data_IF_376926661788
#
_entry.id   IF_376926661788
#
_cell.length_a   1.000
_cell.length_b   1.000
_cell.length_c   1.000
_cell.angle_alpha   90.00
_cell.angle_beta   90.00
_cell.angle_gamma   90.00
#
_symmetry.space_group_name_H-M   'P 1'
#
loop_
_entity.id
_entity.type
_entity.pdbx_description
1 polymer ?
#
# COMPACT_ATOMS: atom_id res chain seq x y z
N UNK A 1 -5.48 1.21 40.64
CA UNK A 1 -4.65 -0.07 40.39
C UNK A 1 -4.56 -0.60 38.89
N UNK A 2 -4.11 0.73 38.12
CA UNK A 2 -4.05 0.72 36.76
C UNK A 2 -2.58 1.67 35.88
N UNK A 3 -1.56 1.55 37.21
CA UNK A 3 -0.53 2.66 36.31
C UNK A 3 0.95 1.95 36.22
N UNK A 4 1.22 0.90 36.02
CA UNK A 4 2.67 0.17 36.02
C UNK A 4 2.66 -0.36 34.73
N UNK A 5 2.09 -0.60 33.54
CA UNK A 5 2.21 -1.15 32.03
C UNK A 5 3.04 -0.39 31.42
N UNK A 6 3.23 0.78 31.88
CA UNK A 6 3.67 1.96 30.74
C UNK A 6 5.19 2.55 30.96
N UNK A 7 5.85 1.97 31.99
CA UNK A 7 7.23 2.30 32.12
C UNK A 7 8.38 1.07 31.70
N UNK A 8 8.67 1.36 29.88
CA UNK A 8 9.37 0.59 29.37
C UNK A 8 10.59 1.80 29.14
N UNK A 9 11.92 1.61 30.03
CA UNK A 9 13.30 1.83 30.20
C UNK A 9 13.51 2.41 28.60
N UNK A 10 13.11 3.72 28.67
CA UNK A 10 14.04 4.92 27.67
C UNK A 10 14.74 6.15 28.20
N UNK A 11 15.62 5.75 28.65
CA UNK A 11 16.85 6.73 29.04
C UNK A 11 16.33 8.13 28.28
N UNK A 12 16.24 9.25 29.02
CA UNK A 12 15.78 10.17 28.34
C UNK A 12 17.08 11.03 27.69
N UNK A 13 18.39 10.45 28.00
CA UNK A 13 19.73 11.16 27.67
C UNK A 13 20.47 10.43 26.55
N UNK A 14 19.89 9.38 25.83
CA UNK A 14 20.48 8.80 25.11
C UNK A 14 19.52 9.17 23.45
N UNK A 15 20.31 10.41 23.04
CA UNK A 15 20.00 11.13 21.88
C UNK A 15 20.31 10.14 20.88
N UNK A 16 20.21 9.25 20.36
CA UNK A 16 20.26 8.44 19.32
C UNK A 16 19.80 9.54 17.88
N UNK A 17 20.71 10.06 17.59
CA UNK A 17 20.90 11.12 16.22
C UNK A 17 20.67 10.27 15.50
N UNK A 18 20.40 9.14 14.81
CA UNK A 18 20.44 7.92 13.62
C UNK A 18 18.99 9.10 12.97
N UNK A 19 19.33 9.65 12.02
CA UNK A 19 18.48 9.34 10.87
C UNK A 19 17.33 8.32 10.98
N UNK A 20 17.73 6.56 11.16
CA UNK A 20 16.85 5.62 11.20
C UNK A 20 15.81 6.10 12.16
N UNK A 21 16.08 6.57 13.33
CA UNK A 21 15.24 6.86 14.46
C UNK A 21 14.34 7.71 13.73
N UNK A 22 14.14 8.23 13.03
CA UNK A 22 12.74 9.43 12.55
C UNK A 22 12.20 8.49 11.33
N UNK A 23 12.42 7.65 11.20
CA UNK A 23 11.35 6.69 10.00
C UNK A 23 10.59 6.14 10.78
N UNK A 24 9.22 6.16 10.52
CA UNK A 24 8.63 5.56 11.71
C UNK A 24 6.99 4.76 10.14
N UNK A 25 5.71 5.40 10.68
CA UNK A 25 4.37 5.43 9.59
C UNK A 25 4.83 5.45 8.29
N UNK A 26 5.24 6.53 7.59
CA UNK A 26 5.46 6.34 6.15
C UNK A 26 6.26 5.19 5.55
N UNK A 27 7.37 4.36 6.14
CA UNK A 27 8.45 3.46 5.30
C UNK A 27 7.68 2.74 6.00
N UNK A 28 7.24 1.90 6.81
CA UNK A 28 6.08 0.99 6.72
C UNK A 28 4.92 0.78 5.86
N UNK A 29 4.55 1.98 5.81
CA UNK A 29 3.55 3.08 4.47
C UNK A 29 4.01 1.99 3.38
N UNK A 30 5.40 2.69 2.89
CA UNK A 30 5.80 2.42 1.31
C UNK A 30 6.33 0.63 1.56
N UNK A 31 6.60 -0.05 2.60
CA UNK A 31 7.14 -1.07 3.02
C UNK A 31 5.85 -2.36 2.05
N UNK A 32 4.63 -1.73 2.71
CA UNK A 32 3.20 -2.52 2.66
C UNK A 32 2.75 -2.13 0.81
N UNK A 33 3.16 -0.71 0.41
CA UNK A 33 2.82 -0.84 -0.60
C UNK A 33 3.14 -1.24 -1.90
N UNK A 34 4.25 -1.94 -1.86
CA UNK A 34 4.82 -3.22 -2.51
C UNK A 34 4.32 -4.58 -2.11
N UNK A 35 2.98 -4.72 -2.14
CA UNK A 35 1.82 -6.14 -1.63
C UNK A 35 2.29 -6.71 -3.01
N UNK A 36 1.80 -8.29 -2.90
CA UNK A 36 1.32 -9.51 -3.84
C UNK A 36 0.86 -8.59 -5.11
N UNK A 37 -0.51 -7.26 -5.06
CA UNK A 37 -0.74 -6.66 -6.71
C UNK A 37 0.00 -6.08 -6.77
N UNK A 38 0.70 -5.27 -6.56
CA UNK A 38 1.77 -3.99 -7.13
C UNK A 38 2.72 -4.97 -7.72
N UNK A 39 3.56 -6.14 -7.40
CA UNK A 39 4.31 -7.16 -7.99
C UNK A 39 3.87 -7.81 -8.95
N UNK A 40 2.59 -8.23 -8.80
CA UNK A 40 1.94 -8.93 -10.04
C UNK A 40 1.60 -7.94 -11.28
N UNK A 41 0.75 -6.38 -10.74
CA UNK A 41 1.11 -5.68 -11.80
C UNK A 41 1.87 -4.74 -12.31
N UNK A 42 3.01 -4.56 -11.81
CA UNK A 42 4.29 -3.91 -12.02
C UNK A 42 5.18 -5.06 -13.39
N UNK A 43 4.69 -6.26 -12.96
CA UNK A 43 5.21 -7.51 -13.70
C UNK A 43 4.88 -7.92 -15.03
N UNK A 44 3.19 -7.25 -14.94
CA UNK A 44 2.36 -7.59 -16.28
C UNK A 44 2.49 -6.28 -16.93
N UNK A 45 3.02 -5.40 -16.84
CA UNK A 45 3.29 -4.13 -17.33
C UNK A 45 4.43 -4.19 -18.06
N UNK A 46 5.74 -4.73 -17.43
CA UNK A 46 7.14 -5.06 -17.92
C UNK A 46 6.68 -5.70 -18.98
N UNK A 47 5.70 -7.12 -18.53
CA UNK A 47 5.72 -8.04 -19.34
C UNK A 47 5.06 -7.95 -20.65
N UNK A 48 3.91 -6.94 -20.67
CA UNK A 48 3.14 -6.87 -21.73
C UNK A 48 3.61 -5.37 -22.57
N UNK A 49 3.47 -4.61 -21.92
CA UNK A 49 3.86 -3.30 -22.67
C UNK A 49 5.70 -2.95 -22.91
N UNK A 50 6.49 -3.72 -22.33
CA UNK A 50 8.34 -4.16 -22.47
C UNK A 50 8.57 -2.56 -21.34
N UNK A 51 9.23 -1.73 -22.29
CA UNK A 51 9.59 -0.17 -21.27
C UNK A 51 8.46 0.76 -21.42
N UNK A 52 7.34 0.68 -22.01
CA UNK A 52 6.61 1.76 -22.77
C UNK A 52 5.65 2.44 -21.28
N UNK A 53 5.70 1.71 -20.44
CA UNK A 53 5.00 1.72 -18.90
C UNK A 53 6.40 2.28 -17.83
N UNK A 54 7.46 2.46 -17.97
CA UNK A 54 8.55 3.02 -17.07
C UNK A 54 8.08 4.52 -16.84
N UNK A 55 7.89 5.25 -17.63
CA UNK A 55 7.09 6.95 -16.75
C UNK A 55 6.52 7.01 -16.26
N UNK A 56 5.24 5.91 -16.62
CA UNK A 56 4.43 6.02 -15.11
C UNK A 56 5.44 5.98 -13.37
N UNK A 57 6.37 5.19 -13.55
CA UNK A 57 7.33 5.85 -12.18
C UNK A 57 7.70 6.91 -11.72
N UNK A 58 8.29 7.68 -12.95
CA UNK A 58 8.42 8.91 -13.00
C UNK A 58 7.44 10.05 -12.31
N UNK A 59 6.44 10.02 -13.15
CA UNK A 59 5.06 10.60 -12.48
C UNK A 59 4.50 10.26 -11.35
N UNK A 60 4.13 8.73 -10.86
CA UNK A 60 3.20 8.29 -10.03
C UNK A 60 4.34 8.96 -8.40
N UNK A 61 5.76 9.21 -8.32
CA UNK A 61 6.39 9.36 -7.57
C UNK A 61 5.73 10.81 -6.57
N UNK A 62 6.02 11.74 -7.92
CA UNK A 62 5.52 12.74 -6.98
C UNK A 62 3.98 13.02 -5.91
N UNK A 63 3.28 12.40 -6.84
CA UNK A 63 1.36 12.68 -6.93
C UNK A 63 1.20 11.51 -5.77
N UNK A 64 2.24 10.01 -5.83
CA UNK A 64 1.76 9.56 -4.61
C UNK A 64 2.27 9.85 -2.87
N UNK A 65 3.27 10.63 -3.19
CA UNK A 65 3.97 11.00 -1.72
C UNK A 65 3.33 12.66 -1.44
N UNK A 66 2.60 13.22 -2.20
CA UNK A 66 1.96 14.49 -2.19
C UNK A 66 0.97 13.82 -1.23
N UNK A 67 -0.38 12.86 -1.88
CA UNK A 67 -1.70 12.06 -1.59
C UNK A 67 -1.40 11.75 -0.22
N UNK A 68 -0.41 11.41 0.19
CA UNK A 68 -0.12 10.22 1.65
C UNK A 68 0.28 11.44 2.73
N UNK A 69 1.21 12.34 2.00
CA UNK A 69 1.53 13.50 2.77
C UNK A 69 0.37 14.31 3.27
N UNK A 70 -0.66 14.16 2.42
CA UNK A 70 -2.20 14.75 2.90
C UNK A 70 -2.61 14.23 3.44
N UNK A 71 -3.02 12.84 3.58
CA UNK A 71 -3.64 11.70 4.58
C UNK A 71 -2.56 11.86 5.85
N UNK A 72 -1.38 11.97 5.83
CA UNK A 72 -0.42 11.68 7.50
C UNK A 72 -0.86 13.14 8.30
N UNK A 73 -0.84 14.15 7.03
CA UNK A 73 -1.24 15.39 7.73
C UNK A 73 -2.63 15.84 8.36
N UNK A 74 -3.53 15.24 7.49
CA UNK A 74 -4.93 15.34 8.14
C UNK A 74 -5.05 14.15 9.92
N UNK A 75 -4.41 13.19 9.74
CA UNK A 75 -4.33 12.17 10.95
C UNK A 75 -3.63 13.00 12.07
N UNK A 76 -2.62 13.42 11.69
CA UNK A 76 -2.09 14.29 12.72
C UNK A 76 -2.54 15.51 13.12
N UNK A 77 -2.45 16.85 12.27
CA UNK A 77 -3.21 17.47 12.58
C UNK A 77 -4.88 17.82 13.34
N UNK A 78 -5.71 16.54 13.43
CA UNK A 78 -6.54 16.52 13.53
C UNK A 78 -6.85 15.55 14.68
N UNK A 79 -5.68 14.81 14.87
CA UNK A 79 -5.71 13.59 15.62
C UNK A 79 -6.89 12.80 15.70
N UNK A 80 -7.74 12.55 14.20
CA UNK A 80 -8.56 11.81 14.15
C UNK A 80 -8.25 11.31 12.28
N UNK A 81 -8.16 9.22 12.41
CA UNK A 81 -8.48 9.32 11.04
C UNK A 81 -9.64 9.56 10.54
N UNK A 82 -9.03 9.61 9.12
CA UNK A 82 -9.99 9.82 7.32
C UNK A 82 -11.66 9.70 7.70
N UNK A 83 -11.70 8.18 8.47
CA UNK A 83 -13.60 8.50 8.29
C UNK A 83 -13.99 9.08 9.47
N UNK A 84 -13.09 9.32 10.93
CA UNK A 84 -13.87 9.95 11.80
C UNK A 84 -13.97 11.50 11.46
N UNK A 85 -13.20 12.19 10.87
CA UNK A 85 -13.05 13.27 10.23
C UNK A 85 -14.45 13.44 8.92
N UNK A 86 -14.69 12.63 8.09
CA UNK A 86 -15.40 12.60 7.51
C UNK A 86 -17.03 12.56 8.41
N UNK A 87 -17.24 11.82 9.36
CA UNK A 87 -18.52 11.62 10.29
C UNK A 87 -18.62 12.95 10.81
N UNK A 88 -17.67 13.86 10.82
CA UNK A 88 -17.51 15.04 11.94
C UNK A 88 -17.94 16.00 10.92
N UNK A 89 -17.79 16.21 9.87
CA UNK A 89 -17.51 17.43 8.84
C UNK A 89 -18.39 17.04 7.53
N UNK A 90 -18.89 15.94 6.91
CA UNK A 90 -19.23 15.68 5.97
C UNK A 90 -20.65 15.15 6.08
N UNK A 91 -21.44 15.10 5.19
CA UNK A 91 -22.76 14.45 4.90
C UNK A 91 -22.35 12.34 4.68
N UNK A 92 -23.62 12.02 5.47
CA UNK A 92 -23.43 10.79 6.20
C UNK A 92 -23.30 9.98 4.79
N UNK A 93 -24.13 10.17 3.51
CA UNK A 93 -24.24 9.68 2.13
C UNK A 93 -22.46 9.47 1.61
N UNK A 94 -22.07 10.34 1.47
CA UNK A 94 -20.49 10.17 1.44
C UNK A 94 -19.11 9.30 2.59
N UNK A 95 -19.85 9.60 3.59
CA UNK A 95 -18.98 8.75 4.18
C UNK A 95 -19.19 6.92 4.30
N UNK A 96 -20.34 6.73 4.00
CA UNK A 96 -21.00 5.61 3.90
C UNK A 96 -20.74 4.89 2.76
N UNK A 97 -20.76 5.57 1.35
CA UNK A 97 -20.18 5.63 0.17
C UNK A 97 -18.60 5.33 0.36
N UNK A 98 -17.63 6.18 0.94
CA UNK A 98 -16.22 6.07 0.83
C UNK A 98 -16.28 4.92 1.75
N UNK A 99 -16.73 4.28 2.64
CA UNK A 99 -16.45 3.42 3.43
C UNK A 99 -16.67 1.96 2.86
N UNK A 100 -17.45 2.00 1.95
CA UNK A 100 -18.01 0.73 0.94
C UNK A 100 -17.43 0.51 0.18
N UNK A 101 -17.23 1.27 -0.61
CA UNK A 101 -16.34 1.33 -1.57
C UNK A 101 -14.52 0.49 -0.91
N UNK A 102 -14.31 1.24 -0.03
CA UNK A 102 -12.74 0.60 0.59
C UNK A 102 -13.04 -0.95 1.37
N UNK A 103 -14.18 -0.75 1.97
CA UNK A 103 -14.26 -2.51 2.40
C UNK A 103 -14.45 -3.61 1.22
N UNK A 104 -14.74 -2.94 0.14
CA UNK A 104 -14.88 -3.74 -0.95
C UNK A 104 -14.04 -3.89 -1.82
N UNK A 105 -13.15 -2.80 -2.09
CA UNK A 105 -11.85 -2.51 -2.04
C UNK A 105 -10.73 -3.74 -1.36
N UNK A 106 -10.24 -3.54 -0.30
CA UNK A 106 -9.32 -4.09 0.53
C UNK A 106 -9.82 -5.74 0.52
N UNK A 107 -11.30 -5.77 0.73
CA UNK A 107 -11.75 -7.13 0.70
C UNK A 107 -11.13 -8.11 -0.41
N UNK A 108 -11.55 -7.39 -1.65
CA UNK A 108 -11.39 -8.21 -2.82
C UNK A 108 -9.42 -8.34 -2.87
N UNK A 109 -8.54 -7.01 -2.49
CA UNK A 109 -7.20 -7.36 -2.62
C UNK A 109 -6.67 -8.26 -1.52
N UNK A 110 -7.17 -8.54 -0.30
CA UNK A 110 -7.31 -9.27 0.43
C UNK A 110 -7.21 -10.84 0.26
N UNK A 111 -7.89 -11.42 -0.71
CA UNK A 111 -8.64 -12.07 -1.19
C UNK A 111 -7.79 -12.47 -2.45
N UNK A 112 -6.74 -11.44 -2.98
CA UNK A 112 -5.76 -11.52 -3.99
C UNK A 112 -4.84 -12.35 -3.69
N UNK A 113 -4.33 -11.48 -2.42
CA UNK A 113 -3.10 -11.54 -1.96
C UNK A 113 -3.24 -13.13 -1.34
N UNK A 114 -4.26 -13.26 -0.32
CA UNK A 114 -4.31 -14.61 0.14
C UNK A 114 -3.70 -15.50 -0.42
N UNK A 115 -4.81 -15.85 -1.95
CA UNK A 115 -4.39 -16.55 -2.97
C UNK A 115 -3.23 -16.71 -3.85
N UNK A 116 -2.43 -15.55 -3.91
CA UNK A 116 -1.38 -15.62 -4.48
C UNK A 116 -0.24 -15.93 -3.34
N UNK A 117 0.12 -15.68 -2.26
CA UNK A 117 0.60 -16.32 -1.42
C UNK A 117 -0.04 -18.01 -1.12
N UNK A 118 -0.81 -18.30 -1.08
CA UNK A 118 -0.86 -19.83 -1.34
C UNK A 118 -0.53 -20.15 -2.68
N UNK A 119 -0.51 -19.92 -3.83
CA UNK A 119 -0.26 -19.99 -5.08
C UNK A 119 1.63 -19.99 -4.73
N UNK A 120 2.28 -19.02 -4.03
CA UNK A 120 3.66 -18.95 -3.91
C UNK A 120 4.47 -20.21 -3.05
N UNK A 121 3.42 -20.52 -1.83
CA UNK A 121 3.94 -21.51 -1.10
C UNK A 121 3.59 -22.90 -2.08
N UNK A 122 3.00 -23.38 -2.86
CA UNK A 122 2.53 -24.66 -3.51
C UNK A 122 3.86 -24.32 -5.04
N UNK A 123 4.04 -23.23 -5.66
CA UNK A 123 4.83 -22.66 -6.05
C UNK A 123 6.80 -23.81 -5.29
N UNK A 124 6.80 -23.51 -4.55
CA UNK A 124 8.05 -23.84 -3.21
C UNK A 124 8.33 -25.32 -2.54
N UNK A 125 6.89 -25.74 -2.79
CA UNK A 125 6.84 -27.31 -1.80
C UNK A 125 5.93 -28.38 -2.75
N UNK A 126 5.07 -27.44 -3.69
CA UNK A 126 3.80 -28.59 -4.26
C UNK A 126 2.64 -28.23 -3.40
N UNK A 127 2.03 -29.46 -3.46
CA UNK A 127 0.78 -29.40 -2.84
C UNK A 127 -0.73 -28.71 -2.92
N UNK A 128 -1.50 -28.86 -2.20
CA UNK A 128 -3.15 -28.14 -2.13
C UNK A 128 -2.53 -26.64 -2.24
N UNK A 129 -2.75 -25.62 -3.12
CA UNK A 129 -2.55 -24.16 -2.86
C UNK A 129 -3.48 -23.65 -1.86
N UNK A 130 -4.81 -24.16 -1.91
CA UNK A 130 -5.87 -23.80 -1.26
C UNK A 130 -5.89 -23.69 0.18
N UNK A 131 -5.05 -25.01 0.74
CA UNK A 131 -4.89 -25.43 2.13
C UNK A 131 -3.77 -24.57 2.86
N UNK A 132 -2.65 -24.03 1.50
CA UNK A 132 -1.71 -22.91 2.22
C UNK A 132 -2.69 -21.66 2.11
N UNK A 133 -3.35 -21.48 1.79
CA UNK A 133 -3.96 -20.29 1.69
C UNK A 133 -4.85 -20.16 2.87
N UNK A 134 -5.70 -21.69 3.42
CA UNK A 134 -6.16 -21.13 4.98
C UNK A 134 -5.07 -21.53 5.75
N UNK A 135 -4.36 -21.89 5.61
CA UNK A 135 -2.88 -21.68 6.54
C UNK A 135 -2.50 -20.30 6.80
N UNK A 136 -2.22 -19.90 5.76
CA UNK A 136 -1.81 -18.48 5.97
C UNK A 136 -2.42 -17.47 6.44
N UNK A 137 -3.88 -17.19 5.98
CA UNK A 137 -4.92 -17.06 6.86
C UNK A 137 -5.20 -16.82 7.77
N UNK A 138 -5.10 -18.59 8.41
CA UNK A 138 -5.02 -18.15 10.04
C UNK A 138 -3.56 -17.66 10.54
N UNK A 139 -2.84 -18.46 9.96
CA UNK A 139 -1.46 -17.15 10.53
C UNK A 139 -1.55 -15.92 10.97
N UNK A 140 -2.01 -15.43 9.64
CA UNK A 140 -2.18 -13.76 9.69
C UNK A 140 -3.17 -13.26 10.55
N UNK A 141 -4.05 -13.89 10.92
CA UNK A 141 -5.38 -13.46 11.68
C UNK A 141 -4.49 -13.95 13.15
N UNK A 142 -4.06 -14.76 13.42
CA UNK A 142 -3.54 -15.21 14.98
C UNK A 142 -2.31 -13.93 15.28
N UNK A 143 -1.18 -13.90 14.38
CA UNK A 143 -0.54 -12.95 14.21
C UNK A 143 -1.12 -11.33 14.70
N UNK A 144 -2.15 -11.06 13.53
CA UNK A 144 -3.38 -9.84 14.21
C UNK A 144 -3.80 -9.62 15.48
N UNK A 145 -4.07 -10.47 16.04
CA UNK A 145 -5.10 -10.83 17.39
C UNK A 145 -4.20 -10.55 18.50
N UNK A 146 -3.60 -11.65 18.39
CA UNK A 146 -2.50 -11.65 19.78
C UNK A 146 -1.17 -11.13 19.54
N UNK A 147 -0.56 -10.77 18.95
CA UNK A 147 0.69 -9.99 18.59
C UNK A 147 0.94 -8.47 18.58
N UNK A 148 1.05 -7.95 19.21
CA UNK A 148 1.29 -6.57 19.39
C UNK A 148 1.69 -6.26 17.43
N UNK A 149 1.00 -5.35 16.53
CA UNK A 149 1.46 -4.78 15.21
C UNK A 149 3.02 -4.22 14.81
N UNK A 150 3.45 -3.89 15.88
CA UNK A 150 4.61 -3.17 16.18
C UNK A 150 5.81 -4.64 16.42
N UNK A 151 5.89 -5.79 16.89
CA UNK A 151 6.58 -6.30 16.92
C UNK A 151 6.55 -7.54 15.67
N UNK A 152 5.37 -7.83 15.27
CA UNK A 152 5.57 -8.64 14.10
C UNK A 152 6.31 -8.09 12.65
N UNK A 153 6.02 -6.54 12.66
CA UNK A 153 5.76 -5.79 11.17
C UNK A 153 7.44 -5.33 11.63
N UNK A 154 7.87 -5.65 12.81
CA UNK A 154 9.87 -5.65 12.57
C UNK A 154 10.52 -6.62 12.33
N UNK A 155 9.85 -7.64 11.97
CA UNK A 155 10.58 -8.86 11.24
C UNK A 155 9.94 -8.99 9.75
N UNK A 156 8.58 -8.76 9.26
CA UNK A 156 8.14 -8.66 7.88
C UNK A 156 8.46 -7.68 6.97
N UNK A 157 8.78 -6.72 7.28
CA UNK A 157 9.65 -5.73 6.91
C UNK A 157 11.02 -5.90 6.55
N UNK A 158 11.44 -7.00 6.97
CA UNK A 158 13.26 -7.67 6.24
C UNK A 158 12.82 -8.26 5.14
N UNK A 159 11.65 -8.78 4.99
CA UNK A 159 11.02 -9.85 3.98
C UNK A 159 11.17 -9.16 2.64
N UNK A 160 10.47 -8.11 2.75
CA UNK A 160 10.42 -7.08 1.70
C UNK A 160 11.72 -6.18 1.18
N UNK A 161 12.93 -6.78 1.74
CA UNK A 161 14.56 -6.76 0.78
C UNK A 161 14.67 -8.17 -0.27
N UNK A 162 14.10 -9.19 -0.01
CA UNK A 162 13.91 -10.04 -1.21
C UNK A 162 13.68 -9.47 -2.53
N UNK A 163 12.76 -8.30 -2.58
CA UNK A 163 12.39 -7.55 -3.93
C UNK A 163 13.70 -6.91 -4.23
N UNK A 164 14.62 -6.73 -3.64
CA UNK A 164 16.21 -6.28 -4.58
C UNK A 164 16.56 -7.29 -5.22
N UNK A 165 16.27 -8.39 -5.38
CA UNK A 165 16.21 -9.66 -6.61
C UNK A 165 16.21 -9.06 -8.38
N UNK A 166 14.93 -8.04 -8.05
CA UNK A 166 14.70 -7.35 -8.93
C UNK A 166 16.04 -6.31 -9.53
N UNK A 167 16.61 -5.58 -8.77
CA UNK A 167 17.26 -4.96 -8.83
C UNK A 167 18.68 -5.79 -9.15
N UNK A 168 19.07 -6.53 -8.58
CA UNK A 168 19.63 -7.59 -8.70
C UNK A 168 19.41 -8.16 -10.30
N UNK A 169 18.77 -8.53 -10.85
CA UNK A 169 18.42 -8.73 -12.31
C UNK A 169 19.23 -7.81 -13.39
N UNK A 170 19.40 -6.69 -13.01
CA UNK A 170 19.87 -5.19 -13.58
C UNK A 170 21.39 -5.92 -13.95
N UNK A 171 21.83 -5.97 -13.60
CA UNK A 171 23.87 -6.40 -13.44
C UNK A 171 23.82 -7.50 -14.14
N UNK A 172 23.09 -9.07 -14.16
CA UNK A 172 23.00 -10.24 -14.73
C UNK A 172 22.85 -10.05 -16.04
N UNK A 173 21.86 -9.16 -16.85
CA UNK A 173 21.33 -8.85 -18.06
C UNK A 173 22.04 -7.84 -18.91
N UNK A 174 22.16 -7.62 -20.51
CA UNK A 174 22.44 -6.44 -20.94
C UNK A 174 21.29 -6.02 -21.18
N UNK A 175 21.59 -4.37 -20.25
CA UNK A 175 20.34 -3.36 -20.61
C UNK A 175 20.51 -2.42 -21.60
N UNK A 176 19.86 -2.02 -22.51
CA UNK A 176 19.66 -0.44 -23.37
C UNK A 176 19.58 0.71 -22.50
N UNK A 177 20.07 1.34 -21.98
CA UNK A 177 19.77 2.13 -20.91
C UNK A 177 19.59 3.12 -21.44
N UNK A 178 20.17 3.61 -22.76
CA UNK A 178 19.56 4.97 -23.32
C UNK A 178 17.86 4.66 -23.82
N UNK A 179 17.74 3.47 -24.16
CA UNK A 179 16.26 3.44 -24.39
C UNK A 179 15.62 3.47 -22.97
N UNK A 180 15.91 3.03 -21.88
CA UNK A 180 14.88 2.95 -20.91
C UNK A 180 14.69 4.47 -19.98
N UNK A 181 15.83 5.32 -20.26
CA UNK A 181 16.18 6.69 -19.95
C UNK A 181 14.92 7.03 -21.28
N UNK A 182 15.03 7.15 -22.01
CA UNK A 182 14.33 7.62 -23.37
C UNK A 182 13.01 8.02 -22.57
N UNK A 183 12.68 5.89 -22.09
CA UNK A 183 11.28 5.52 -22.06
C UNK A 183 10.74 6.01 -20.93
N UNK A 184 11.37 6.33 -19.90
CA UNK A 184 11.34 7.16 -18.53
C UNK A 184 11.24 8.02 -18.58
N UNK A 185 11.35 9.03 -19.23
CA UNK A 185 10.76 10.47 -19.16
C UNK A 185 9.98 11.23 -20.31
N UNK A 186 10.50 9.92 -21.55
CA UNK A 186 9.23 10.53 -22.99
C UNK A 186 8.00 9.26 -23.16
N UNK A 187 7.09 9.41 -22.56
CA UNK A 187 5.83 8.42 -22.07
C UNK A 187 5.76 7.80 -23.80
N UNK A 188 5.33 7.07 -24.24
CA UNK A 188 4.55 6.17 -25.71
C UNK A 188 3.37 5.53 -25.18
N UNK A 189 2.71 6.98 -25.83
CA UNK A 189 0.91 6.08 -25.43
C UNK A 189 0.57 5.20 -26.45
N UNK A 190 0.09 4.08 -25.96
CA UNK A 190 -0.91 3.07 -27.08
C UNK A 190 -2.33 3.46 -26.62
N UNK A 191 -3.06 3.85 -27.69
CA UNK A 191 -4.42 4.08 -26.84
C UNK A 191 -4.93 2.63 -27.12
N UNK A 192 -4.77 1.68 -26.15
CA UNK A 192 -5.41 0.37 -26.58
C UNK A 192 -6.46 0.52 -24.88
N UNK A 193 -7.53 -0.82 -25.20
CA UNK A 193 -8.27 -1.33 -23.85
C UNK A 193 -7.01 -1.13 -22.51
N UNK A 194 -6.16 -2.92 -23.47
CA UNK A 194 -5.36 -3.45 -22.09
C UNK A 194 -4.44 -2.39 -21.35
N UNK A 195 -4.05 -1.31 -22.61
CA UNK A 195 -3.11 -0.27 -21.97
C UNK A 195 -3.29 0.51 -20.86
N UNK A 196 -4.47 1.43 -21.18
CA UNK A 196 -5.23 2.01 -20.21
C UNK A 196 -5.88 1.56 -19.11
N UNK A 197 -6.21 0.05 -19.63
CA UNK A 197 -6.59 -0.46 -17.89
C UNK A 197 -5.04 -1.10 -17.44
N UNK A 198 -4.10 -1.15 -17.75
CA UNK A 198 -2.96 -1.41 -17.53
C UNK A 198 -2.31 -0.09 -16.68
N UNK A 199 -2.36 1.03 -17.24
CA UNK A 199 -1.93 2.21 -16.54
C UNK A 199 -2.94 2.69 -15.19
N UNK A 200 -4.47 2.14 -14.90
CA UNK A 200 -5.12 2.41 -14.29
C UNK A 200 -4.65 1.60 -13.07
N UNK A 201 -4.59 -0.19 -14.01
CA UNK A 201 -3.79 -0.88 -12.01
C UNK A 201 -2.49 -0.40 -11.46
N UNK A 202 -1.73 0.12 -12.41
CA UNK A 202 -0.33 0.59 -12.47
C UNK A 202 -0.66 1.85 -11.19
N UNK A 203 -1.42 2.80 -11.58
CA UNK A 203 -1.62 4.03 -11.12
C UNK A 203 -2.31 3.35 -9.47
N UNK A 204 -3.58 2.50 -9.83
CA UNK A 204 -4.38 2.07 -8.79
C UNK A 204 -3.48 1.25 -7.48
N UNK A 205 -2.44 0.43 -7.92
CA UNK A 205 -1.16 -0.10 -6.89
C UNK A 205 -0.10 1.04 -6.34
N UNK A 206 -0.03 1.86 -6.54
CA UNK A 206 1.13 2.62 -6.62
C UNK A 206 0.11 4.07 -5.53
N UNK A 207 -1.26 4.19 -5.91
CA UNK A 207 -1.76 5.51 -5.02
C UNK A 207 -3.46 4.33 -4.50
N UNK A 208 -2.83 4.00 -3.76
CA UNK A 208 -3.87 2.68 -3.57
C UNK A 208 -4.94 3.49 -1.99
N UNK A 209 -6.11 3.20 -1.94
CA UNK A 209 -6.86 3.66 -0.93
C UNK A 209 -6.77 3.63 0.61
N UNK A 210 -6.63 2.33 0.63
CA UNK A 210 -6.23 1.82 2.05
C UNK A 210 -5.06 2.23 2.63
N UNK A 211 -3.50 2.63 1.91
CA UNK A 211 -3.26 3.27 2.07
C UNK A 211 -3.12 4.77 2.95
N UNK A 212 -4.14 5.10 2.47
CA UNK A 212 -4.55 6.68 2.96
C UNK A 212 -5.24 6.59 4.40
N UNK A 213 -6.19 5.59 4.60
CA UNK A 213 -6.91 5.24 5.93
C UNK A 213 -5.96 5.07 6.84
N UNK A 214 -4.85 4.14 6.31
CA UNK A 214 -4.19 3.20 7.15
C UNK A 214 -3.20 4.84 7.69
N UNK A 215 -2.07 4.96 6.90
CA UNK A 215 -1.57 6.38 6.74
C UNK A 215 -1.71 7.45 8.13
N UNK A 216 -3.26 7.74 7.99
CA UNK A 216 -3.85 9.07 8.75
C UNK A 216 -3.87 8.38 10.20
N UNK A 217 -4.32 6.79 10.17
CA UNK A 217 -4.75 6.12 11.30
C UNK A 217 -3.17 5.76 12.45
N UNK A 218 -1.99 5.72 11.67
CA UNK A 218 -0.64 5.37 12.37
C UNK A 218 -0.82 6.98 12.90
N UNK A 219 -0.74 7.87 12.46
CA UNK A 219 -0.32 9.34 12.90
C UNK A 219 -1.03 9.32 14.09
N UNK A 220 -2.23 9.48 14.44
CA UNK A 220 -3.04 8.90 15.28
C UNK A 220 -2.78 7.82 16.44
N UNK A 221 -2.16 7.12 16.04
CA UNK A 221 -1.75 5.99 17.11
C UNK A 221 -0.73 6.44 17.41
N UNK A 222 0.43 6.86 16.72
CA UNK A 222 2.29 7.29 17.10
C UNK A 222 1.56 9.06 18.08
N UNK A 223 0.53 9.65 18.17
CA UNK A 223 0.14 10.60 18.76
C UNK A 223 -0.28 9.76 20.07
N UNK A 224 -0.97 9.04 20.43
CA UNK A 224 -2.00 8.41 21.63
C UNK A 224 -0.02 7.63 22.14
N UNK A 225 0.47 6.87 21.41
CA UNK A 225 1.81 6.18 21.64
C UNK A 225 2.73 7.15 22.70
N UNK A 226 2.90 8.22 22.45
CA UNK A 226 3.88 9.53 22.35
C UNK A 226 3.36 9.93 23.40
N UNK A 227 2.03 10.43 23.78
CA UNK A 227 1.01 11.15 24.62
C UNK A 227 1.43 12.69 24.51
N UNK A 228 1.41 13.06 22.95
CA UNK A 228 1.12 13.81 21.92
C UNK A 228 -0.32 14.20 21.55
N UNK A 229 -0.49 16.12 22.00
CA UNK A 229 -1.39 16.22 21.05
C UNK A 229 -1.57 17.00 19.77
N UNK A 230 -2.46 16.79 18.87
CA UNK A 230 -3.16 17.24 17.67
C UNK A 230 -2.33 18.07 17.69
N UNK A 231 -2.00 18.65 16.42
CA UNK A 231 -0.90 19.85 16.08
C UNK A 231 -2.26 21.00 16.26
N UNK A 232 -3.31 20.72 15.98
CA UNK A 232 -4.32 21.96 16.00
C UNK A 232 -4.23 22.74 17.53
N UNK A 233 -4.24 21.54 18.73
CA UNK A 233 -4.47 21.69 20.11
C UNK A 233 -2.56 22.39 20.61
N UNK A 234 -1.68 21.91 19.82
CA UNK A 234 0.06 22.31 20.07
C UNK A 234 0.38 22.85 19.00
N UNK A 235 0.14 24.10 18.42
CA UNK A 235 0.95 24.80 17.35
C UNK A 235 2.58 24.32 17.36
N UNK A 236 3.16 24.71 18.52
CA UNK A 236 4.72 24.92 18.55
C UNK A 236 5.50 23.56 17.48
N UNK A 237 4.92 22.70 17.92
CA UNK A 237 5.62 21.29 17.05
C UNK A 237 5.47 21.28 16.09
N UNK A 238 4.41 22.01 15.18
CA UNK A 238 4.16 21.38 13.83
C UNK A 238 5.62 21.75 12.98
N UNK A 239 6.35 22.36 13.17
CA UNK A 239 7.35 22.53 12.36
C UNK A 239 8.41 21.29 12.13
N UNK A 240 8.54 20.77 13.39
CA UNK A 240 9.73 19.36 13.48
C UNK A 240 8.48 18.04 12.95
N UNK A 241 7.39 18.23 13.92
CA UNK A 241 6.63 17.27 13.30
C UNK A 241 6.21 17.09 11.76
N UNK A 242 5.73 17.72 10.80
CA UNK A 242 5.45 18.05 9.76
C UNK A 242 6.56 17.90 8.84
N UNK A 243 7.96 18.12 9.25
CA UNK A 243 9.28 17.52 8.58
C UNK A 243 9.66 16.46 8.87
N UNK A 244 9.28 15.61 10.21
CA UNK A 244 9.58 14.59 10.29
C UNK A 244 8.63 13.19 9.58
N UNK A 245 7.43 13.74 8.98
CA UNK A 245 5.86 13.18 8.13
C UNK A 245 6.85 13.44 6.85
N UNK A 246 7.43 14.26 6.58
CA UNK A 246 7.58 14.37 5.23
C UNK A 246 8.90 13.65 4.70
N UNK A 247 10.00 13.30 6.11
CA UNK A 247 11.10 12.98 5.04
C UNK A 247 10.84 11.30 5.11
N UNK A 248 9.95 11.12 6.62
CA UNK A 248 9.48 9.32 6.23
C UNK A 248 8.64 9.33 5.13
N UNK A 249 7.95 9.62 4.45
CA UNK A 249 6.53 9.38 3.84
C UNK A 249 7.38 9.49 2.45
N UNK A 250 8.56 10.65 1.98
CA UNK A 250 9.16 10.61 1.08
C UNK A 250 10.07 9.67 0.75
N UNK A 251 10.71 9.30 1.68
CA UNK A 251 11.85 7.75 1.79
C UNK A 251 11.33 6.40 1.57
N UNK A 252 9.84 6.54 2.73
CA UNK A 252 9.34 4.95 2.22
C UNK A 252 8.84 4.76 0.94
N UNK A 253 7.82 5.94 0.73
CA UNK A 253 6.99 6.09 -0.88
C UNK A 253 8.39 6.05 -2.24
N UNK A 254 10.03 7.03 -1.62
CA UNK A 254 10.47 6.13 -2.87
C UNK A 254 11.41 4.85 -2.89
N UNK A 255 11.25 4.21 -1.88
CA UNK A 255 11.84 2.69 -1.33
C UNK A 255 10.85 1.93 -2.61
N UNK A 256 9.56 1.99 -2.35
CA UNK A 256 8.26 1.58 -3.17
C UNK A 256 8.48 1.60 -4.78
N UNK A 257 8.78 3.02 -4.65
CA UNK A 257 9.03 3.14 -6.15
C UNK A 257 10.10 3.11 -6.99
N UNK A 258 10.88 2.42 -6.11
CA UNK A 258 12.34 2.28 -6.92
C UNK A 258 12.14 1.34 -6.92
N UNK A 259 11.50 0.04 -6.25
CA UNK A 259 10.94 -1.29 -6.64
C UNK A 259 10.44 -1.65 -7.88
N UNK A 260 9.41 -0.68 -7.90
CA UNK A 260 8.08 -0.95 -8.69
C UNK A 260 8.63 -0.89 -10.22
N UNK A 261 9.98 0.20 -10.37
CA UNK A 261 10.67 0.49 -11.34
C UNK A 261 11.46 -0.65 -12.00
N UNK A 262 11.88 -1.24 -11.13
CA UNK A 262 13.27 -2.38 -11.01
C UNK A 262 12.05 -3.55 -11.48
N UNK A 263 10.62 -4.07 -11.22
CA UNK A 263 10.12 -4.97 -11.73
C UNK A 263 9.68 -4.92 -12.91
N UNK A 264 9.18 -3.53 -13.06
CA UNK A 264 8.75 -3.34 -14.68
C UNK A 264 9.48 -3.60 -15.41
N UNK A 265 11.50 -3.11 -14.91
CA UNK A 265 12.53 -3.29 -15.78
C UNK A 265 13.01 -4.24 -16.68
N UNK A 266 12.73 -5.33 -15.01
CA UNK A 266 13.67 -6.47 -15.43
C UNK A 266 12.58 -7.86 -16.19
N UNK A 267 11.30 -7.08 -15.60
CA UNK A 267 10.34 -8.04 -16.65
C UNK A 267 10.29 -7.69 -17.78
N UNK A 268 10.74 -6.12 -18.06
CA UNK A 268 10.90 -5.84 -20.20
C UNK A 268 11.61 -6.51 -20.30
N UNK A 269 13.19 -7.17 -20.22
CA UNK A 269 13.95 -6.95 -20.28
C UNK A 269 14.05 -9.07 -19.98
N UNK A 270 13.16 -9.42 -19.41
CA UNK A 270 12.97 -11.34 -19.60
C UNK A 270 12.41 -11.39 -20.35
N UNK A 271 11.03 -11.21 -19.54
CA UNK A 271 9.86 -11.77 -20.00
C UNK A 271 9.58 -10.95 -21.23
N UNK A 272 9.01 -9.85 -21.40
CA UNK A 272 8.88 -8.98 -23.09
C UNK A 272 10.17 -9.39 -23.86
N UNK A 273 11.13 -9.40 -23.76
CA UNK A 273 12.27 -10.01 -24.90
C UNK A 273 12.00 -11.44 -25.07
N UNK A 274 11.23 -12.18 -24.46
CA UNK A 274 11.02 -13.58 -24.56
C UNK A 274 9.71 -14.15 -25.14
N UNK A 275 9.19 -12.78 -25.75
CA UNK A 275 7.50 -13.25 -26.06
C UNK A 275 6.50 -13.83 -24.88
N UNK A 276 6.90 -13.35 -23.82
CA UNK A 276 5.72 -13.83 -22.57
C UNK A 276 5.32 -12.73 -22.18
N UNK A 277 4.05 -12.01 -22.67
CA UNK A 277 3.48 -10.69 -22.89
C UNK A 277 2.21 -10.89 -21.93
N UNK A 278 1.68 -11.75 -21.53
CA UNK A 278 0.80 -12.50 -20.76
C UNK A 278 1.37 -13.44 -19.32
N UNK A 279 0.91 -12.86 -18.17
CA UNK A 279 1.36 -13.63 -16.90
C UNK A 279 0.27 -14.24 -16.73
N UNK A 280 0.27 -15.69 -16.29
CA UNK A 280 -1.00 -15.87 -15.68
C UNK A 280 -0.45 -17.09 -14.71
N UNK A 281 0.61 -17.03 -14.54
CA UNK A 281 1.22 -18.14 -13.24
C UNK A 281 2.31 -17.82 -12.16
N UNK A 282 2.40 -17.67 -11.30
CA UNK A 282 3.54 -17.12 -10.18
C UNK A 282 4.21 -17.94 -10.96
N UNK A 283 4.62 -19.25 -11.45
CA UNK A 283 6.19 -19.71 -11.94
C UNK A 283 6.61 -19.08 -13.35
N UNK A 284 5.45 -18.42 -14.25
CA UNK A 284 6.27 -17.15 -14.83
C UNK A 284 6.75 -15.92 -14.16
N UNK A 285 5.71 -15.41 -13.30
CA UNK A 285 6.05 -14.25 -12.86
C UNK A 285 7.71 -14.77 -12.27
N UNK A 286 7.86 -15.64 -11.72
CA UNK A 286 9.42 -15.66 -11.31
C UNK A 286 10.04 -15.89 -12.04
N UNK A 287 10.00 -16.47 -13.18
CA UNK A 287 10.96 -16.48 -14.37
C UNK A 287 11.59 -15.09 -14.47
N UNK A 288 10.92 -14.46 -14.78
CA UNK A 288 12.18 -12.85 -14.46
C UNK A 288 13.06 -13.12 -13.32
N UNK A 289 13.12 -13.73 -12.62
CA UNK A 289 14.51 -13.64 -12.14
C UNK A 289 15.55 -14.84 -11.92
N UNK A 290 15.12 -15.21 -13.19
CA UNK A 290 16.29 -16.58 -13.92
C UNK A 290 17.59 -16.01 -14.21
N UNK A 291 17.79 -14.86 -14.35
CA UNK A 291 19.02 -14.34 -15.10
C UNK A 291 20.13 -14.29 -13.59
N UNK A 292 19.36 -14.13 -12.65
CA UNK A 292 20.87 -13.71 -11.74
C UNK A 292 20.30 -15.05 -10.60
N UNK A 293 19.22 -15.59 -10.56
CA UNK A 293 19.24 -16.41 -9.00
C UNK A 293 19.19 -17.88 -9.84
N UNK A 294 18.89 -18.24 -11.21
CA UNK A 294 18.90 -19.76 -11.91
C UNK A 294 17.74 -20.65 -11.25
N UNK A 295 17.70 -21.61 -10.44
CA UNK A 295 16.63 -22.10 -10.13
C UNK A 295 16.28 -21.59 -8.42
N UNK A 296 16.82 -20.88 -8.14
CA UNK A 296 16.19 -19.61 -7.25
C UNK A 296 15.60 -18.81 -6.85
N UNK A 297 15.06 -18.20 -8.27
CA UNK A 297 14.12 -17.51 -8.59
C UNK A 297 12.49 -17.63 -8.15
N UNK A 298 12.62 -19.30 -7.87
CA UNK A 298 10.59 -19.20 -7.41
C UNK A 298 11.53 -19.45 -6.46
N UNK A 299 12.13 -19.43 -5.32
CA UNK A 299 12.09 -19.33 -3.66
C UNK A 299 12.19 -17.90 -3.87
N UNK A 300 12.67 -17.15 -4.28
CA UNK A 300 12.98 -15.38 -4.03
C UNK A 300 11.88 -15.12 -4.27
N UNK A 301 10.75 -15.62 -5.56
CA UNK A 301 9.53 -15.16 -6.10
C UNK A 301 8.95 -15.51 -4.19
N UNK A 302 8.56 -16.61 -4.52
CA UNK A 302 7.61 -16.85 -3.71
C UNK A 302 7.79 -16.83 -2.26
N UNK A 303 9.27 -16.47 -1.38
CA UNK A 303 9.24 -15.87 -0.04
C UNK A 303 8.86 -14.22 -0.31
N UNK A 304 9.43 -13.48 -1.28
CA UNK A 304 8.98 -12.21 -2.05
C UNK A 304 7.57 -11.90 -1.98
N UNK A 305 6.70 -12.97 -2.48
CA UNK A 305 4.80 -12.68 -2.44
C UNK A 305 4.70 -13.11 -0.86
N UNK A 306 4.87 -14.02 -0.28
CA UNK A 306 4.62 -14.46 0.89
C UNK A 306 4.70 -13.69 2.14
N UNK A 307 6.27 -13.01 1.91
CA UNK A 307 6.54 -11.58 2.77
C UNK A 307 5.68 -10.33 2.54
N UNK A 308 5.57 -10.06 0.81
CA UNK A 308 4.63 -8.90 1.59
C UNK A 308 3.45 -8.82 1.36
N UNK A 309 2.97 -9.87 0.81
CA UNK A 309 1.62 -10.61 1.85
C UNK A 309 0.86 -10.49 2.76
N UNK A 310 2.31 -11.04 3.87
CA UNK A 310 1.82 -11.16 5.41
C UNK A 310 1.83 -9.45 5.94
N UNK A 311 2.80 -8.79 4.94
CA UNK A 311 2.89 -7.36 5.76
C UNK A 311 1.54 -6.64 5.08
N UNK A 312 1.20 -6.96 4.24
CA UNK A 312 0.05 -5.99 3.79
C UNK A 312 -0.97 -6.32 4.29
N UNK A 313 -1.36 -7.43 4.40
CA UNK A 313 -2.83 -8.12 4.97
C UNK A 313 -3.50 -7.66 6.20
N UNK A 314 -2.45 -7.22 7.19
CA UNK A 314 -2.89 -6.16 8.83
C UNK A 314 -3.01 -4.82 8.49
N UNK A 315 -2.35 -4.07 6.70
CA UNK A 315 -2.48 -2.55 5.93
C UNK A 315 -4.09 -2.70 5.89
N UNK A 316 -3.99 -3.80 4.97
CA UNK A 316 -5.47 -3.83 4.37
C UNK A 316 -6.80 -3.66 5.40
N UNK A 317 -6.42 -4.98 6.38
CA UNK A 317 -7.67 -5.54 7.16
C UNK A 317 -7.33 -4.56 8.68
N UNK A 318 -6.33 -3.44 8.94
CA UNK A 318 -6.44 -2.63 9.33
C UNK A 318 -7.29 -1.56 9.07
N UNK A 319 -6.97 -0.64 7.77
CA UNK A 319 -7.74 0.54 7.00
C UNK A 319 -8.68 0.04 7.21
N UNK A 320 -9.49 -1.15 7.01
CA UNK A 320 -11.24 -1.66 7.09
C UNK A 320 -11.55 -1.26 8.33
N UNK A 321 -10.80 -1.74 9.59
CA UNK A 321 -11.47 -1.84 10.71
C UNK A 321 -11.61 -0.36 11.46
N UNK A 322 -10.23 0.51 10.94
CA UNK A 322 -9.97 1.85 11.33
C UNK A 322 -11.36 2.98 10.40
N UNK A 323 -11.25 2.53 9.16
CA UNK A 323 -12.39 3.21 9.08
C UNK A 323 -14.06 2.94 9.00
N UNK A 324 -14.03 1.54 9.62
CA UNK A 324 -15.58 1.39 10.69
C UNK A 324 -15.76 1.81 11.70
N UNK A 325 -14.56 1.86 12.32
CA UNK A 325 -14.49 2.15 13.48
C UNK A 325 -14.66 3.61 14.17
N UNK A 326 -13.89 4.25 12.86
CA UNK A 326 -13.96 5.88 12.91
C UNK A 326 -15.41 6.00 12.14
N UNK A 327 -16.40 5.54 11.04
CA UNK A 327 -17.57 5.91 11.32
C UNK A 327 -18.72 5.63 12.24
N UNK A 328 -18.61 4.51 12.75
CA UNK A 328 -19.62 4.52 14.14
C UNK A 328 -18.97 4.36 15.13
N UNK A 329 -18.17 5.26 15.63
CA UNK A 329 -17.27 6.13 16.68
C UNK A 329 -16.92 5.13 17.84
N UNK A 330 -16.43 3.41 17.13
CA UNK A 330 -15.95 2.80 18.36
C UNK A 330 -14.33 3.06 18.58
N UNK A 331 -13.99 2.36 19.58
CA UNK A 331 -12.64 2.77 19.85
C UNK A 331 -11.56 1.35 19.18
N UNK A 332 -10.54 2.14 18.94
CA UNK A 332 -9.63 1.45 17.84
C UNK A 332 -8.03 2.05 18.14
N UNK A 333 -7.34 1.01 17.53
CA UNK A 333 -6.45 0.77 18.36
C UNK A 333 -5.40 -0.69 18.07
N UNK A 334 -4.88 -0.65 16.94
CA UNK A 334 -3.65 -1.92 17.17
C UNK A 334 -2.65 -1.90 18.49
N UNK A 335 -3.16 -0.89 19.57
CA UNK A 335 -2.09 -0.97 20.55
C UNK A 335 -2.98 -1.14 21.90
N UNK A 336 -4.42 -1.50 21.39
CA UNK A 336 -5.42 -2.28 22.37
C UNK A 336 -5.55 -3.98 22.09
N UNK A 337 -5.78 -4.52 23.45
CA UNK A 337 -6.10 -6.06 23.33
C UNK A 337 -6.97 -6.06 23.00
N UNK A 338 -7.41 -7.09 21.79
CA UNK A 338 -8.28 -7.52 21.49
C UNK A 338 -9.76 -7.30 21.99
N UNK A 339 -9.63 -7.73 23.67
CA UNK A 339 -10.58 -7.47 24.09
C UNK A 339 -11.55 -6.39 25.05
N UNK A 340 -10.81 -4.99 24.62
CA UNK A 340 -10.99 -3.63 24.78
C UNK A 340 -11.35 -3.36 22.95
N UNK A 341 -11.10 -4.14 22.28
CA UNK A 341 -11.57 -3.40 20.90
C UNK A 341 -12.00 -4.26 20.54
N UNK A 342 -13.02 -5.00 20.78
CA UNK A 342 -13.51 -6.26 19.90
C UNK A 342 -13.98 -6.19 18.56
N UNK A 343 -14.67 -4.88 18.30
CA UNK A 343 -15.48 -4.51 17.29
C UNK A 343 -14.48 -4.20 16.36
N UNK A 344 -13.33 -3.27 16.63
CA UNK A 344 -12.30 -3.50 15.33
C UNK A 344 -12.07 -4.40 15.34
N UNK A 345 -11.10 -5.27 16.02
CA UNK A 345 -10.70 -7.04 15.91
C UNK A 345 -11.25 -7.66 15.14
N UNK A 346 -12.98 -7.46 15.10
CA UNK A 346 -13.81 -8.03 14.52
C UNK A 346 -13.88 -7.75 12.88
N UNK A 347 -14.00 -6.47 12.47
CA UNK A 347 -13.65 -6.42 11.39
C UNK A 347 -12.34 -6.60 10.71
N UNK A 348 -11.69 -6.71 11.34
CA UNK A 348 -9.84 -7.33 11.10
C UNK A 348 -10.53 -8.91 10.40
N UNK A 349 -11.07 -9.24 11.46
CA UNK A 349 -11.57 -10.68 11.26
C UNK A 349 -12.49 -11.24 10.22
N UNK A 350 -13.60 -10.68 10.20
CA UNK A 350 -14.32 -10.55 9.19
C UNK A 350 -13.89 -10.29 7.67
N UNK A 351 -13.20 -9.18 7.37
CA UNK A 351 -12.73 -8.86 5.85
C UNK A 351 -11.29 -9.84 5.99
N UNK A 352 -10.69 -10.34 6.42
CA UNK A 352 -9.55 -11.27 5.81
C UNK A 352 -10.89 -12.83 5.93
N UNK A 353 -11.38 -13.11 6.70
CA UNK A 353 -12.59 -14.35 6.49
C UNK A 353 -13.08 -13.92 5.20
N UNK A 354 -13.85 -13.19 4.62
CA UNK A 354 -14.74 -12.75 3.86
C UNK A 354 -13.89 -12.84 2.27
N UNK A 355 -12.36 -12.26 2.68
CA UNK A 355 -11.57 -12.17 1.31
C UNK A 355 -10.99 -13.79 1.09
N UNK A 356 -10.63 -14.70 2.38
CA UNK A 356 -10.50 -15.78 2.16
C UNK A 356 -11.94 -16.94 1.25
N UNK A 357 -13.38 -16.57 1.91
CA UNK A 357 -13.80 -17.40 1.00
C UNK A 357 -14.31 -16.30 -0.35
N UNK A 358 -13.88 -15.62 -0.84
CA UNK A 358 -13.52 -15.06 -2.00
C UNK A 358 -12.70 -15.79 -2.83
N UNK A 359 -11.94 -16.86 -2.40
CA UNK A 359 -10.53 -17.62 -3.07
C UNK A 359 -11.27 -18.68 -3.23
N UNK A 360 -12.39 -19.19 -2.98
CA UNK A 360 -13.12 -20.24 -3.47
C UNK A 360 -13.55 -20.27 -4.43
N UNK A 361 -13.49 -18.90 -5.47
CA UNK A 361 -13.46 -18.73 -6.39
C UNK A 361 -12.57 -18.65 -7.68
N UNK A 362 -13.05 -19.06 -9.63
CA UNK A 362 -12.07 -20.19 -10.07
C UNK A 362 -11.05 -19.06 -10.57
N UNK A 363 -10.96 -17.76 -10.50
CA UNK A 363 -10.43 -17.23 -10.67
C UNK A 363 -8.94 -17.29 -10.73
N UNK A 364 -7.67 -16.87 -11.81
CA UNK A 364 -6.27 -16.82 -11.78
C UNK A 364 -5.68 -16.11 -10.47
N UNK A 365 -5.00 -16.81 -9.74
CA UNK A 365 -4.20 -15.93 -8.66
C UNK A 365 -3.56 -14.79 -9.40
N UNK A 366 -2.67 -14.42 -10.29
CA UNK A 366 -2.15 -13.10 -11.16
C UNK A 366 -3.22 -12.37 -11.43
N UNK A 367 -3.98 -12.85 -12.07
CA UNK A 367 -5.25 -12.03 -12.66
C UNK A 367 -5.83 -11.44 -11.62
N UNK A 368 -6.48 -11.95 -10.80
CA UNK A 368 -7.09 -11.41 -8.89
C UNK A 368 -6.48 -9.95 -8.57
N UNK A 369 -4.54 -10.34 -8.56
CA UNK A 369 -4.19 -9.22 -7.78
C UNK A 369 -4.03 -8.38 -9.48
N UNK A 370 -3.87 -8.32 -10.44
CA UNK A 370 -4.14 -7.34 -11.34
C UNK A 370 -5.51 -6.47 -10.92
N UNK A 371 -6.78 -7.63 -11.03
CA UNK A 371 -7.96 -6.64 -11.04
C UNK A 371 -8.21 -5.90 -9.96
N UNK A 372 -7.42 -6.30 -8.59
CA UNK A 372 -7.73 -5.82 -7.52
C UNK A 372 -6.90 -4.63 -7.19
N UNK A 373 -5.87 -4.09 -7.92
CA UNK A 373 -5.04 -3.09 -8.56
C UNK A 373 -5.67 -2.37 -9.18
N UNK A 374 -6.86 -2.78 -10.32
CA UNK A 374 -7.36 -1.97 -11.27
C UNK A 374 -9.18 -1.16 -10.15
N UNK A 375 -9.16 -2.04 -9.60
CA UNK A 375 -10.09 -1.53 -8.63
C UNK A 375 -9.71 -0.26 -7.30
N UNK A 376 -8.74 -0.48 -6.98
CA UNK A 376 -7.96 0.41 -5.99
C UNK A 376 -8.00 1.21 -6.71
N UNK A 377 -7.50 1.53 -8.15
CA UNK A 377 -7.36 2.61 -9.28
C UNK A 377 -8.35 3.27 -9.20
N UNK A 378 -9.61 2.69 -9.44
CA UNK A 378 -11.35 3.12 -9.41
C UNK A 378 -11.72 3.99 -8.23
N UNK A 379 -11.35 3.01 -7.19
CA UNK A 379 -11.74 3.57 -6.03
C UNK A 379 -10.89 5.22 -5.00
N UNK A 380 -9.79 4.81 -5.55
CA UNK A 380 -8.79 5.98 -5.14
C UNK A 380 -10.07 7.39 -5.82
N UNK A 381 -10.42 7.38 -6.58
CA UNK A 381 -10.73 9.15 -7.15
C UNK A 381 -11.71 9.35 -6.19
N UNK A 382 -12.53 9.20 -5.86
CA UNK A 382 -13.89 9.90 -4.87
C UNK A 382 -12.92 9.86 -3.53
N UNK A 383 -12.26 8.49 -3.02
CA UNK A 383 -11.39 9.19 -1.73
C UNK A 383 -10.45 10.30 -1.93
N UNK A 384 -9.50 10.73 -2.81
CA UNK A 384 -8.62 11.48 -3.13
C UNK A 384 -9.47 12.89 -3.04
N UNK A 385 -10.15 12.83 -3.55
CA UNK A 385 -11.43 14.44 -3.68
C UNK A 385 -11.73 14.76 -2.33
N UNK A 386 -12.36 13.28 -1.83
CA UNK A 386 -12.58 14.11 -0.09
C UNK A 386 -11.85 14.25 0.63
N UNK A 387 -10.19 13.62 0.53
CA UNK A 387 -9.31 14.02 1.22
C UNK A 387 -8.74 15.21 0.79
N UNK A 388 -8.54 16.07 -0.59
CA UNK A 388 -8.48 16.85 -1.37
C UNK A 388 -9.37 18.18 -0.19
N UNK A 389 -10.36 17.57 -0.03
CA UNK A 389 -11.56 19.08 0.31
C UNK A 389 -10.95 19.13 1.56
N UNK A 390 -10.95 17.89 2.74
CA UNK A 390 -10.31 17.95 4.25
C UNK A 390 -9.29 18.62 4.40
N UNK A 391 -7.97 18.16 3.89
CA UNK A 391 -7.01 19.50 3.77
C UNK A 391 -7.10 20.70 3.50
N UNK A 392 -8.24 21.10 3.06
CA UNK A 392 -8.62 22.62 2.79
C UNK A 392 -9.72 23.36 4.00
N UNK A 393 -10.06 22.32 4.44
CA UNK A 393 -11.25 22.70 5.38
C UNK A 393 -10.73 23.39 6.68
N UNK A 394 -11.01 24.57 7.21
CA UNK A 394 -10.43 25.11 8.52
C UNK A 394 -11.03 24.15 9.30
N UNK A 395 -12.17 23.73 9.38
CA UNK A 395 -13.17 22.85 10.45
C UNK A 395 -11.98 21.26 10.69
N UNK A 396 -11.75 21.37 9.54
CA UNK A 396 -11.19 19.72 10.11
C UNK A 396 -9.77 20.18 10.41
N UNK A 397 -9.33 20.26 9.75
CA UNK A 397 -7.33 21.08 9.96
C UNK A 397 -6.81 22.48 10.84
N UNK A 398 -7.96 23.18 11.34
CA UNK A 398 -7.95 24.81 11.93
C UNK A 398 -6.89 25.29 10.71
N UNK A 399 -5.73 25.74 11.56
CA UNK A 399 -4.87 26.92 10.74
C UNK A 399 -4.08 26.25 9.69
N UNK A 400 -3.33 24.91 10.04
CA UNK A 400 -2.81 24.27 9.42
C UNK A 400 -3.48 23.84 7.98
N UNK A 401 -4.30 24.12 7.04
CA UNK A 401 -4.70 24.01 5.67
C UNK A 401 -3.28 23.94 5.14
N UNK A 402 -3.51 22.83 3.77
CA UNK A 402 -2.52 22.09 3.37
C UNK A 402 -1.83 23.25 2.54
N UNK A 403 -0.38 23.53 2.46
CA UNK A 403 0.38 24.39 1.42
C UNK A 403 0.06 24.32 0.39
N UNK A 404 -0.14 25.83 -0.95
CA UNK A 404 -0.10 25.59 -2.13
C UNK A 404 0.46 24.22 -3.00
N UNK A 405 1.62 24.16 -2.48
CA UNK A 405 2.46 22.74 -3.70
C UNK A 405 1.74 21.46 -3.10
N UNK A 406 1.54 21.06 -2.10
CA UNK A 406 0.26 20.01 -1.87
C UNK A 406 -0.74 19.59 -2.23
N UNK A 407 -1.54 21.09 -2.53
CA UNK A 407 -2.51 21.51 -2.89
C UNK A 407 -2.54 21.10 -4.62
N UNK A 408 -2.15 21.68 -5.03
CA UNK A 408 -1.71 21.44 -6.46
C UNK A 408 -1.64 20.16 -6.80
N UNK A 409 -0.38 19.49 -5.85
CA UNK A 409 -0.04 18.41 -5.99
C UNK A 409 -1.08 17.15 -5.97
N UNK A 410 -1.70 17.30 -5.20
CA UNK A 410 -2.70 16.79 -4.68
C UNK A 410 -3.98 16.60 -5.55
N UNK A 411 -4.30 17.83 -5.88
CA UNK A 411 -5.57 17.94 -7.02
C UNK A 411 -4.55 17.42 -8.86
N UNK A 412 -3.67 17.35 -8.74
CA UNK A 412 -3.47 17.07 -9.93
C UNK A 412 -3.39 15.33 -9.68
N UNK A 413 -3.00 14.71 -8.60
CA UNK A 413 -2.69 13.25 -8.22
C UNK A 413 -3.99 12.73 -9.03
N UNK A 414 -5.31 13.59 -8.15
CA UNK A 414 -6.64 13.09 -8.20
C UNK A 414 -6.96 13.38 -9.67
N UNK A 415 -6.97 14.18 -10.47
CA UNK A 415 -6.95 14.71 -12.00
C UNK A 415 -6.56 13.73 -12.68
N UNK A 416 -5.38 13.02 -12.19
CA UNK A 416 -4.53 12.04 -13.60
C UNK A 416 -5.32 11.22 -13.31
N UNK A 417 -5.64 10.38 -11.94
CA UNK A 417 -6.04 9.31 -11.84
C UNK A 417 -7.61 9.38 -12.04
N UNK A 418 -8.21 10.45 -11.76
CA UNK A 418 -9.58 10.23 -12.44
C UNK A 418 -9.71 10.45 -14.39
N UNK A 419 -8.81 10.82 -14.87
CA UNK A 419 -8.61 11.00 -16.61
C UNK A 419 -8.04 9.77 -16.99
N UNK A 420 -7.19 8.76 -16.01
CA UNK A 420 -7.09 7.63 -16.15
C UNK A 420 -8.00 6.46 -16.19
N UNK A 421 -8.84 6.27 -15.28
CA UNK A 421 -10.16 5.85 -14.86
C UNK A 421 -11.15 5.76 -16.24
N UNK A 422 -11.45 7.44 -16.32
CA UNK A 422 -12.66 7.71 -17.16
C UNK A 422 -11.92 7.11 -18.90
N UNK A 423 -10.84 7.24 -19.01
CA UNK A 423 -10.00 6.56 -19.73
C UNK A 423 -10.22 5.14 -20.68
N UNK A 424 -10.34 4.44 -19.23
CA UNK A 424 -10.73 3.25 -19.20
C UNK A 424 -12.19 2.91 -19.41
N UNK A 425 -13.08 3.31 -18.88
CA UNK A 425 -14.28 3.24 -19.23
C UNK A 425 -14.69 3.42 -20.48
N UNK A 426 -14.37 4.29 -21.69
CA UNK A 426 -14.12 4.95 -22.77
C UNK A 426 -13.50 3.87 -23.82
N UNK A 427 -12.81 2.80 -22.93
CA UNK A 427 -12.24 1.79 -24.29
C UNK A 427 -12.76 0.75 -23.39
N UNK A 428 -13.10 0.29 -22.55
CA UNK A 428 -13.76 -0.98 -22.29
C UNK A 428 -14.98 -0.70 -22.82
#
# INVERSE_FOLDING_TARGET
>A
MEREIYTSDRNPDSADTSWLSKLGPGLITGAADDDPSGIATYSQAGAQFGFNLLWTVLLTYPLMVAIQLVSARIGRVSGHGLATNLRRHYPPSLLYGVVILLLVANTINIAADLRAMGAAVNLLIGGPARAYTVALCAISLTLQIFVPYRRYVRVLKWLTLVLFAYVGVVFAVRIPWSTVALRTILPQFSPSADYITTLVAVFGTTISPYLFFWQASQEVEELNATEQQPLVKKPAQSAATLGRIRVDTVVGMGFSNVIAFFIILTTAVTLHAHHVTDIQTAAQAASALKPIAGNLAFFLFGVGIIGTGMLALPVLAGSAAYSMAGTFGWKNSLALDAQLAKRFYGIIALATIVGLALDFTSLDPIKALFWSAVINGVTSVPIMVLMMLMATNPNVVGTFVAPLTLRILGWLSTAVMAAAVFAMFLFL
#
